data_IF_390291019490
#
_entry.id   IF_390291019490
#
_cell.length_a   1.000
_cell.length_b   1.000
_cell.length_c   1.000
_cell.angle_alpha   90.00
_cell.angle_beta   90.00
_cell.angle_gamma   90.00
#
_symmetry.space_group_name_H-M   'P 1'
#
loop_
_entity.id
_entity.type
_entity.pdbx_description
1 polymer ?
#
# COMPACT_ATOMS: atom_id res chain seq x y z
N UNK A 1 37.17 13.52 40.85
CA UNK A 1 35.61 14.16 40.70
C UNK A 1 35.39 14.92 39.49
N UNK A 2 34.87 14.25 38.02
CA UNK A 2 34.49 14.51 36.46
C UNK A 2 33.37 16.05 36.71
N UNK A 3 34.30 17.07 36.22
CA UNK A 3 32.77 18.42 36.18
C UNK A 3 31.94 17.69 34.83
N UNK A 4 30.61 17.20 34.65
CA UNK A 4 29.63 17.26 33.76
C UNK A 4 29.78 18.99 33.12
N UNK A 5 30.43 19.32 32.12
CA UNK A 5 30.02 20.21 31.13
C UNK A 5 29.07 20.65 30.37
N UNK A 6 28.46 21.66 31.11
CA UNK A 6 27.02 22.37 30.54
C UNK A 6 26.54 21.83 28.88
N UNK A 7 27.49 21.59 28.43
CA UNK A 7 27.60 21.49 26.77
C UNK A 7 26.82 20.06 26.61
N UNK A 8 27.53 18.69 27.74
CA UNK A 8 26.63 17.40 27.76
C UNK A 8 25.24 17.46 27.83
N UNK A 9 24.87 18.18 28.78
CA UNK A 9 23.45 18.28 29.26
C UNK A 9 22.28 19.00 28.07
N UNK A 10 22.94 19.65 27.89
CA UNK A 10 22.19 20.03 26.71
C UNK A 10 22.11 19.33 25.64
N UNK A 11 23.06 18.82 24.79
CA UNK A 11 23.11 17.55 23.82
C UNK A 11 22.37 16.53 24.17
N UNK A 12 21.81 16.13 25.57
CA UNK A 12 21.52 14.93 25.93
C UNK A 12 19.91 15.03 25.78
N UNK A 13 19.23 16.37 26.46
CA UNK A 13 18.13 17.18 26.31
C UNK A 13 17.44 17.28 24.89
N UNK A 14 18.40 18.02 23.72
CA UNK A 14 17.91 18.37 22.36
C UNK A 14 17.76 16.77 21.61
N UNK A 15 18.58 15.42 22.14
CA UNK A 15 18.43 13.69 21.20
C UNK A 15 17.48 13.73 22.32
N UNK A 16 16.85 13.69 23.35
CA UNK A 16 15.76 13.26 24.02
C UNK A 16 14.28 13.99 23.56
N UNK A 17 14.69 15.02 22.84
CA UNK A 17 13.65 15.99 22.67
C UNK A 17 13.04 15.43 21.20
N UNK A 18 14.18 15.50 20.57
CA UNK A 18 14.04 15.24 18.99
C UNK A 18 13.55 13.43 19.32
N UNK A 19 14.02 12.28 20.02
CA UNK A 19 13.53 10.96 20.16
C UNK A 19 11.91 11.02 20.34
N UNK A 20 11.53 11.84 21.14
CA UNK A 20 10.12 12.22 21.94
C UNK A 20 9.56 12.48 20.71
N UNK A 21 9.60 13.72 20.12
CA UNK A 21 9.07 13.71 18.72
C UNK A 21 8.96 13.13 17.77
N UNK A 22 9.68 12.37 17.45
CA UNK A 22 9.82 10.82 16.57
C UNK A 22 8.86 9.71 16.82
N UNK A 23 8.61 9.84 18.07
CA UNK A 23 7.19 8.79 18.68
C UNK A 23 6.35 9.18 18.94
N UNK A 24 6.44 10.70 18.93
CA UNK A 24 5.21 11.95 19.22
C UNK A 24 4.43 12.36 17.79
N UNK A 25 4.88 12.32 16.66
CA UNK A 25 4.78 12.81 15.65
C UNK A 25 4.77 12.10 14.59
N UNK A 26 4.76 10.94 14.29
CA UNK A 26 4.57 9.78 12.99
C UNK A 26 3.94 10.86 11.68
N UNK A 27 3.00 11.82 12.39
CA UNK A 27 2.48 12.88 11.51
C UNK A 27 3.27 13.52 10.47
N UNK A 28 4.47 13.77 10.68
CA UNK A 28 5.37 14.46 9.44
C UNK A 28 5.84 13.85 8.87
N UNK A 29 5.69 12.57 8.99
CA UNK A 29 6.15 11.49 7.91
C UNK A 29 4.58 11.13 6.84
N UNK A 30 3.52 11.69 7.75
CA UNK A 30 2.45 11.10 6.47
C UNK A 30 2.58 12.06 5.66
N UNK A 31 3.63 11.56 4.70
CA UNK A 31 3.99 11.68 3.24
C UNK A 31 2.44 12.07 2.43
N UNK A 32 2.24 13.41 1.61
CA UNK A 32 0.82 13.57 1.12
C UNK A 32 0.14 12.48 0.60
N UNK A 33 -0.91 11.94 1.38
CA UNK A 33 -1.94 10.87 1.33
C UNK A 33 -2.91 11.36 0.68
N UNK A 34 -3.30 10.91 -0.43
CA UNK A 34 -4.13 11.75 -1.44
C UNK A 34 -5.36 10.56 -1.51
N UNK A 35 -6.85 11.63 -1.36
CA UNK A 35 -7.85 11.10 -0.94
C UNK A 35 -8.50 9.74 -1.20
N UNK A 36 -7.65 9.25 -2.53
CA UNK A 36 -8.12 7.85 -2.92
C UNK A 36 -6.26 7.02 -2.82
N UNK A 37 -6.51 5.82 -2.64
CA UNK A 37 -5.64 4.84 -3.41
C UNK A 37 -4.81 5.55 -4.52
N UNK A 38 -3.50 5.34 -4.72
CA UNK A 38 -2.77 5.79 -6.26
C UNK A 38 -3.38 4.23 -7.24
N UNK A 39 -3.88 5.14 -8.84
CA UNK A 39 -3.94 3.75 -9.59
C UNK A 39 -2.25 3.78 -10.38
N UNK A 40 -1.99 2.46 -10.73
CA UNK A 40 -0.97 2.11 -11.46
C UNK A 40 -1.40 1.81 -12.73
N UNK A 41 -0.40 2.07 -13.81
CA UNK A 41 0.09 1.29 -15.20
C UNK A 41 -1.48 1.27 -15.41
N UNK A 42 -2.68 2.07 -15.30
CA UNK A 42 -3.97 2.06 -16.12
C UNK A 42 -4.18 3.41 -17.06
N UNK A 43 -2.32 3.95 -17.25
CA UNK A 43 -2.82 5.13 -18.53
C UNK A 43 -2.13 4.25 -19.76
N UNK A 44 -1.62 2.84 -19.72
CA UNK A 44 -0.97 2.01 -20.49
C UNK A 44 -2.59 1.68 -21.77
N UNK A 45 -1.91 2.00 -23.02
CA UNK A 45 -3.32 1.55 -24.07
C UNK A 45 -3.38 0.17 -23.31
N UNK A 46 -5.56 0.06 -23.93
CA UNK A 46 -6.04 -0.59 -24.03
C UNK A 46 -5.96 -2.00 -24.00
N UNK A 47 -5.25 -2.27 -24.72
CA UNK A 47 -4.29 -4.00 -25.65
C UNK A 47 -3.62 -4.51 -24.60
N UNK A 48 -3.03 -3.44 -23.92
CA UNK A 48 -2.12 -4.05 -23.01
C UNK A 48 -2.81 -4.11 -21.25
N UNK A 49 -4.10 -3.96 -21.32
CA UNK A 49 -4.79 -3.77 -20.03
C UNK A 49 -5.60 -4.71 -19.93
N UNK A 50 -5.84 -5.79 -19.24
CA UNK A 50 -7.72 -6.17 -18.65
C UNK A 50 -8.24 -6.07 -18.04
N UNK A 51 -9.33 -5.11 -18.99
CA UNK A 51 -10.70 -4.41 -18.09
C UNK A 51 -11.50 -4.95 -16.67
N UNK A 52 -11.49 -4.24 -16.51
CA UNK A 52 -12.16 -4.47 -14.81
C UNK A 52 -11.67 -5.05 -13.94
N UNK A 53 -9.99 -5.43 -14.58
CA UNK A 53 -9.43 -5.97 -13.59
C UNK A 53 -8.17 -5.32 -13.07
N UNK A 54 -8.11 -5.92 -11.28
CA UNK A 54 -7.00 -5.29 -11.24
C UNK A 54 -6.25 -5.89 -9.93
N UNK A 55 -4.87 -5.34 -9.52
CA UNK A 55 -4.12 -6.26 -8.50
C UNK A 55 -4.24 -4.96 -7.69
N UNK A 56 -4.66 -5.11 -6.54
CA UNK A 56 -5.02 -4.32 -5.14
C UNK A 56 -3.78 -5.12 -3.80
N UNK A 57 -3.01 -3.53 -3.88
CA UNK A 57 -1.88 -4.53 -2.55
C UNK A 57 -2.05 -3.86 -1.43
N UNK A 58 -2.25 -4.49 -0.23
CA UNK A 58 -2.45 -4.01 0.41
C UNK A 58 -1.34 -3.61 1.83
N UNK A 59 -1.55 -2.58 2.71
CA UNK A 59 -0.40 -2.44 3.71
C UNK A 59 -0.17 -3.15 4.28
N UNK A 60 1.13 -3.51 4.91
CA UNK A 60 1.79 -4.57 5.48
C UNK A 60 1.06 -4.75 6.95
N UNK A 61 1.15 -5.92 7.31
CA UNK A 61 -0.19 -5.93 8.17
C UNK A 61 -1.29 -6.04 8.15
N UNK A 62 -1.95 -5.34 7.78
CA UNK A 62 -3.23 -5.84 7.02
C UNK A 62 -3.38 -7.06 6.68
N UNK A 63 -4.61 -7.56 7.32
CA UNK A 63 -5.17 -8.65 6.85
C UNK A 63 -6.42 -8.42 5.51
N UNK A 64 -6.80 -9.42 4.67
CA UNK A 64 -7.36 -9.46 4.40
C UNK A 64 -9.00 -9.77 4.80
N UNK A 65 -9.22 -10.34 5.89
CA UNK A 65 -10.34 -9.77 6.73
C UNK A 65 -10.86 -8.61 7.06
N UNK A 66 -9.75 -7.99 7.47
CA UNK A 66 -9.90 -6.39 7.79
C UNK A 66 -10.51 -5.56 7.05
N UNK A 67 -9.51 -5.87 5.27
CA UNK A 67 -9.85 -5.03 4.46
C UNK A 67 -11.54 -5.25 3.99
N UNK A 68 -11.78 -6.64 3.57
CA UNK A 68 -13.38 -7.00 3.61
C UNK A 68 -14.23 -6.60 4.22
N UNK A 69 -14.09 -6.42 5.54
CA UNK A 69 -14.75 -6.16 6.51
C UNK A 69 -15.38 -4.22 6.66
N UNK A 70 -13.66 -3.92 6.07
CA UNK A 70 -14.07 -2.05 5.85
C UNK A 70 -14.98 -1.43 4.81
N UNK A 71 -15.27 -2.58 4.05
CA UNK A 71 -15.57 -2.51 2.69
C UNK A 71 -17.46 -2.52 2.81
N UNK A 72 -17.63 -3.69 3.95
CA UNK A 72 -19.07 -3.73 3.99
C UNK A 72 -19.87 -3.02 4.62
N UNK A 73 -20.84 -2.41 4.48
CA UNK A 73 -22.06 -3.43 3.64
C UNK A 73 -21.70 -2.67 1.67
N UNK A 74 -20.98 -2.17 1.24
CA UNK A 74 -20.75 -1.28 0.16
C UNK A 74 -20.77 -2.40 -1.17
N UNK A 75 -19.39 -3.17 -0.69
CA UNK A 75 -19.34 -4.29 -1.66
C UNK A 75 -18.99 -5.94 -0.82
N UNK A 76 -19.13 -6.53 -1.64
CA UNK A 76 -18.78 -8.03 -1.32
C UNK A 76 -17.31 -8.35 -2.28
N UNK A 77 -16.81 -8.10 -1.35
CA UNK A 77 -15.63 -8.32 -2.11
C UNK A 77 -14.95 -10.20 -2.59
N UNK A 78 -15.55 -10.98 -1.97
CA UNK A 78 -15.85 -12.80 -1.66
C UNK A 78 -16.11 -12.96 -3.19
N UNK A 79 -16.71 -12.14 -4.19
CA UNK A 79 -17.65 -12.44 -4.95
C UNK A 79 -16.82 -11.59 -6.20
N UNK A 80 -15.72 -10.74 -5.80
CA UNK A 80 -14.94 -10.04 -6.63
C UNK A 80 -13.33 -10.86 -6.81
N UNK A 81 -12.73 -11.28 -6.22
CA UNK A 81 -11.46 -11.72 -5.95
C UNK A 81 -11.36 -13.03 -6.36
N UNK A 82 -11.01 -12.74 -7.55
CA UNK A 82 -9.98 -14.46 -8.56
C UNK A 82 -9.46 -14.93 -7.65
N UNK A 83 -8.53 -14.17 -7.22
CA UNK A 83 -6.68 -14.82 -6.89
C UNK A 83 -6.38 -13.86 -5.45
N UNK A 84 -6.06 -14.77 -4.83
CA UNK A 84 -4.92 -14.04 -3.41
C UNK A 84 -3.47 -14.39 -3.54
N UNK A 85 -2.55 -13.63 -3.56
CA UNK A 85 -1.13 -13.83 -3.97
C UNK A 85 -0.56 -13.72 -2.84
N UNK A 86 0.28 -14.33 -2.29
CA UNK A 86 1.43 -14.64 -1.42
C UNK A 86 2.21 -13.06 -1.31
N UNK A 87 2.76 -12.57 -0.27
CA UNK A 87 3.75 -11.63 -0.02
C UNK A 87 4.82 -12.31 -1.10
N UNK A 88 5.52 -11.37 -2.06
CA UNK A 88 6.40 -12.13 -2.49
C UNK A 88 7.83 -11.93 -1.59
N UNK A 89 7.61 -10.70 -0.71
CA UNK A 89 8.67 -10.77 0.29
C UNK A 89 8.92 -10.89 1.83
N UNK A 90 9.19 -11.06 2.56
CA UNK A 90 9.05 -10.68 4.31
C UNK A 90 8.69 -9.55 4.46
N UNK A 91 7.48 -9.64 5.17
CA UNK A 91 6.80 -7.93 5.21
C UNK A 91 6.35 -7.55 4.46
N UNK A 92 6.21 -7.94 2.61
CA UNK A 92 5.14 -7.52 2.11
C UNK A 92 4.01 -7.69 2.56
N UNK A 93 3.05 -6.46 2.23
CA UNK A 93 0.88 -6.96 1.91
C UNK A 93 1.00 -8.13 1.52
N UNK A 94 -0.69 -8.13 1.91
CA UNK A 94 -1.57 -8.97 0.97
C UNK A 94 -1.46 -8.73 -0.57
N UNK A 95 -1.51 -9.42 -1.44
CA UNK A 95 -1.78 -8.59 -2.44
C UNK A 95 -2.98 -9.33 -3.28
N UNK A 96 -3.93 -9.22 -3.84
CA UNK A 96 -4.73 -10.14 -4.36
C UNK A 96 -5.32 -9.27 -6.03
N UNK A 97 -6.15 -10.17 -6.93
CA UNK A 97 -6.47 -9.43 -8.24
C UNK A 97 -8.01 -10.13 -7.79
N UNK A 98 -8.71 -8.94 -8.40
CA UNK A 98 -10.16 -8.86 -8.61
C UNK A 98 -10.75 -8.30 -9.85
N UNK A 99 -11.80 -8.66 -10.03
CA UNK A 99 -12.79 -7.79 -11.36
C UNK A 99 -13.87 -6.89 -10.18
N UNK A 100 -13.88 -5.71 -10.62
CA UNK A 100 -14.32 -4.61 -9.97
C UNK A 100 -14.64 -3.71 -10.82
N UNK A 101 -16.05 -3.56 -10.82
CA UNK A 101 -16.59 -2.33 -11.14
C UNK A 101 -16.09 -0.69 -11.23
N UNK A 102 -16.62 0.16 -11.47
CA UNK A 102 -16.44 1.79 -11.49
C UNK A 102 -16.30 1.77 -9.69
N UNK A 103 -17.49 1.41 -9.34
CA UNK A 103 -18.23 2.21 -7.84
C UNK A 103 -17.50 0.99 -7.34
N UNK A 104 -16.84 -0.03 -7.39
CA UNK A 104 -16.49 -1.00 -6.98
C UNK A 104 -14.97 -0.42 -6.66
N UNK A 105 -14.32 -0.49 -7.94
CA UNK A 105 -12.85 0.42 -7.57
C UNK A 105 -13.03 1.64 -6.68
N UNK A 106 -13.69 2.44 -6.85
CA UNK A 106 -13.78 3.43 -6.26
C UNK A 106 -13.64 3.28 -4.77
N UNK A 107 -14.41 2.18 -3.97
CA UNK A 107 -14.35 1.90 -2.51
C UNK A 107 -13.47 0.91 -1.98
N UNK A 108 -13.11 0.39 -2.75
CA UNK A 108 -11.41 -0.35 -3.08
C UNK A 108 -10.37 0.86 -2.43
N UNK A 109 -10.24 1.68 -3.74
CA UNK A 109 -9.34 3.09 -3.43
C UNK A 109 -9.63 3.92 -2.19
N UNK A 110 -10.85 4.40 -1.91
CA UNK A 110 -10.71 4.88 -0.73
C UNK A 110 -10.96 4.18 0.74
N UNK A 111 -10.56 2.81 0.35
CA UNK A 111 -10.09 2.16 2.10
C UNK A 111 -8.78 2.00 2.16
N UNK A 112 -8.12 3.58 2.60
CA UNK A 112 -6.86 3.95 2.47
C UNK A 112 -5.91 3.48 3.48
N UNK A 113 -6.59 3.05 4.38
CA UNK A 113 -5.85 2.41 6.06
C UNK A 113 -5.68 0.90 5.29
N UNK A 114 -6.07 0.21 4.72
CA UNK A 114 -5.71 -0.98 4.08
C UNK A 114 -5.04 -0.91 3.13
N UNK A 115 -5.27 -0.21 1.72
CA UNK A 115 -4.82 -0.16 0.59
C UNK A 115 -3.66 0.51 0.35
N UNK A 116 -2.71 0.16 -0.39
CA UNK A 116 -1.59 0.72 -0.72
C UNK A 116 -1.55 1.41 -1.91
N UNK A 117 -1.82 0.71 -2.99
CA UNK A 117 -2.12 1.37 -4.14
C UNK A 117 -2.94 -0.01 -5.08
N UNK A 118 -3.62 0.66 -6.33
CA UNK A 118 -4.47 -0.35 -7.10
C UNK A 118 -3.45 -0.42 -8.24
N UNK A 119 -3.09 -1.31 -8.99
CA UNK A 119 -2.87 -1.21 -10.49
C UNK A 119 -3.89 -2.09 -11.32
N UNK A 120 -3.62 -1.48 -12.58
CA UNK A 120 -4.67 -2.11 -13.59
C UNK A 120 -3.70 -3.74 -14.22
N UNK A 121 -4.62 -4.43 -14.22
CA UNK A 121 -4.08 -5.83 -14.66
C UNK A 121 -3.74 -5.58 -15.35
N UNK A 122 -2.43 -6.46 -16.50
CA UNK A 122 -1.83 -6.52 -17.70
C UNK A 122 -2.42 -7.48 -18.65
N UNK A 123 -2.27 -7.56 -19.34
CA UNK A 123 -2.42 -9.14 -20.28
C UNK A 123 -0.47 -9.21 -20.27
N UNK A 124 -0.56 -10.63 -19.74
CA UNK A 124 1.10 -11.05 -19.66
C UNK A 124 1.65 -10.55 -20.84
N UNK A 125 2.47 -9.59 -20.70
CA UNK A 125 3.62 -10.00 -22.53
C UNK A 125 4.67 -10.78 -22.61
N UNK A 126 4.25 -11.37 -23.70
CA UNK A 126 5.48 -12.71 -23.47
C UNK A 126 6.33 -11.83 -23.22
N UNK A 127 7.18 -12.48 -22.18
CA UNK A 127 8.67 -11.48 -22.02
C UNK A 127 8.90 -11.92 -22.98
N UNK A 128 10.37 -10.85 -23.57
CA UNK A 128 11.04 -10.64 -24.49
C UNK A 128 12.82 -11.60 -24.50
N UNK A 129 12.18 -12.58 -23.49
CA UNK A 129 13.32 -13.44 -23.15
C UNK A 129 13.37 -14.37 -23.81
N UNK A 130 13.07 -14.74 -24.91
CA UNK A 130 14.02 -15.64 -25.83
C UNK A 130 15.32 -15.15 -26.47
N UNK A 131 16.09 -15.29 -25.42
CA UNK A 131 17.52 -15.21 -25.75
C UNK A 131 17.79 -16.98 -26.22
N UNK A 132 17.71 -17.18 -27.31
CA UNK A 132 18.41 -18.54 -27.95
C UNK A 132 19.65 -17.96 -27.30
N UNK A 133 20.44 -18.99 -26.63
CA UNK A 133 21.47 -19.15 -26.79
C UNK A 133 22.06 -20.85 -27.42
#
# INVERSE_FOLDING_TARGET
>A
MASISRSHIFIFLLSALLFLLYIRFPALLAMHRTETAPLHNCDLPAKDIIPDSYIVYLWPGTTLAQHKAALLPNIDLDRAIDHVMAPILDGGGILYRATLDETALDAVRGDRDHVQLVECNRLKQPSAMGVDL
#
